data_IF_529200475077
#
_entry.id   IF_529200475077
#
_cell.length_a   1.000
_cell.length_b   1.000
_cell.length_c   1.000
_cell.angle_alpha   90.00
_cell.angle_beta   90.00
_cell.angle_gamma   90.00
#
_symmetry.space_group_name_H-M   'P 1'
#
loop_
_entity.id
_entity.type
_entity.pdbx_description
1 polymer ?
#
# COMPACT_ATOMS: atom_id res chain seq x y z
N UNK A 1 10.99 -3.39 -19.88
CA UNK A 1 10.81 -1.99 -18.63
C UNK A 1 9.87 -1.76 -18.79
N UNK A 2 8.08 -1.51 -18.48
CA UNK A 2 7.53 -0.94 -18.76
C UNK A 2 6.92 0.23 -18.85
N UNK A 3 6.10 0.89 -19.84
CA UNK A 3 5.74 2.36 -20.12
C UNK A 3 5.88 3.34 -18.65
N UNK A 4 5.42 2.74 -17.72
CA UNK A 4 5.12 3.54 -16.10
C UNK A 4 6.75 3.62 -15.42
N UNK A 5 7.62 3.01 -15.95
CA UNK A 5 8.93 3.20 -15.48
C UNK A 5 9.58 4.65 -15.93
N UNK A 6 9.54 5.08 -16.34
CA UNK A 6 9.93 6.43 -17.06
C UNK A 6 8.75 7.82 -16.88
N UNK A 7 7.16 7.11 -16.36
CA UNK A 7 6.40 8.25 -16.26
C UNK A 7 6.80 8.58 -15.14
N UNK A 8 7.10 7.57 -13.75
CA UNK A 8 6.86 7.94 -12.38
C UNK A 8 8.82 7.99 -11.84
N UNK A 9 9.26 8.24 -12.70
CA UNK A 9 10.59 8.82 -12.43
C UNK A 9 10.75 10.37 -11.53
N UNK A 10 10.03 11.06 -12.22
CA UNK A 10 9.78 12.21 -11.83
C UNK A 10 8.93 12.83 -10.38
N UNK A 11 8.34 11.84 -10.06
CA UNK A 11 7.32 11.52 -8.87
C UNK A 11 8.19 11.11 -7.66
N UNK A 12 9.59 10.20 -7.75
CA UNK A 12 10.59 10.11 -6.77
C UNK A 12 11.54 11.29 -6.73
N UNK A 13 10.77 12.22 -6.97
CA UNK A 13 11.38 13.44 -6.72
C UNK A 13 12.29 13.58 -4.82
N UNK A 14 12.37 14.73 -4.40
CA UNK A 14 12.80 14.84 -2.99
C UNK A 14 11.26 15.31 -2.30
N UNK A 15 11.18 15.22 -1.67
CA UNK A 15 10.35 14.87 -0.52
C UNK A 15 10.14 16.01 0.33
N UNK A 16 8.53 16.30 -0.09
CA UNK A 16 8.42 18.10 0.73
C UNK A 16 8.62 17.75 2.12
N UNK A 17 8.92 18.98 3.19
CA UNK A 17 8.60 18.29 4.79
C UNK A 17 7.60 17.83 5.46
N UNK A 18 6.31 18.19 4.93
CA UNK A 18 4.92 17.82 4.59
C UNK A 18 4.74 16.49 4.82
N UNK A 19 5.43 15.91 3.31
CA UNK A 19 5.63 14.48 3.18
C UNK A 19 6.60 13.49 4.18
N UNK A 20 7.37 14.28 4.55
CA UNK A 20 8.68 13.27 5.32
C UNK A 20 8.00 13.35 6.63
N UNK A 21 7.38 14.52 7.45
CA UNK A 21 6.72 14.28 8.82
C UNK A 21 5.66 13.25 8.45
N UNK A 22 4.76 13.30 7.23
CA UNK A 22 3.91 12.37 7.05
C UNK A 22 4.24 10.97 7.32
N UNK A 23 5.50 10.52 6.25
CA UNK A 23 5.78 9.04 6.44
C UNK A 23 6.95 8.78 7.49
N UNK A 24 7.11 9.83 8.16
CA UNK A 24 7.49 9.04 9.87
C UNK A 24 6.39 9.09 10.85
N UNK A 25 5.78 9.98 10.15
CA UNK A 25 4.38 9.38 11.34
C UNK A 25 3.80 8.12 10.82
N UNK A 26 3.38 7.44 9.23
CA UNK A 26 3.30 6.07 8.86
C UNK A 26 4.05 5.22 9.29
N UNK A 27 5.45 5.96 10.16
CA UNK A 27 6.11 4.40 10.76
C UNK A 27 6.18 4.37 12.15
N UNK A 28 5.75 5.51 12.49
CA UNK A 28 5.51 5.61 14.22
C UNK A 28 4.33 4.49 14.50
N UNK A 29 3.54 4.93 14.02
CA UNK A 29 2.00 4.47 14.33
C UNK A 29 2.03 3.12 13.97
N UNK A 30 2.67 2.43 12.91
CA UNK A 30 2.71 1.30 12.40
C UNK A 30 3.25 0.33 13.34
N UNK A 31 4.78 0.73 13.97
CA UNK A 31 5.37 0.14 14.92
C UNK A 31 4.69 0.18 16.37
N UNK A 32 3.85 1.00 16.82
CA UNK A 32 3.22 1.48 17.43
C UNK A 32 1.73 -0.17 17.80
N UNK A 33 1.56 0.08 16.81
CA UNK A 33 0.02 -0.77 16.59
C UNK A 33 0.65 -2.33 16.27
N UNK A 34 1.93 -2.64 15.81
CA UNK A 34 2.48 -3.56 15.66
C UNK A 34 3.52 -4.33 16.11
N UNK A 35 4.59 -3.76 16.82
CA UNK A 35 5.69 -4.16 17.69
C UNK A 35 6.42 -4.11 16.57
N UNK A 36 6.53 -4.07 15.53
CA UNK A 36 7.29 -4.50 13.91
C UNK A 36 7.79 -3.53 13.74
N UNK A 37 9.28 -3.30 13.17
CA UNK A 37 9.90 -2.64 12.46
C UNK A 37 10.34 -2.85 11.09
N UNK A 38 9.42 -2.56 10.60
CA UNK A 38 8.88 -2.76 9.18
C UNK A 38 9.57 -1.65 7.90
N UNK A 39 10.00 -1.95 6.63
CA UNK A 39 9.63 -1.51 6.00
C UNK A 39 8.32 -0.47 5.55
N UNK A 40 8.22 0.53 5.24
CA UNK A 40 6.65 1.15 5.64
C UNK A 40 6.18 1.93 4.42
N UNK A 41 5.09 1.63 3.77
CA UNK A 41 4.41 2.75 2.80
C UNK A 41 3.05 2.92 2.74
N UNK A 42 2.21 3.83 2.33
CA UNK A 42 1.30 4.21 1.88
C UNK A 42 0.45 3.42 0.74
N UNK A 43 -0.77 2.42 0.91
CA UNK A 43 -1.48 1.96 -0.42
C UNK A 43 -2.64 2.45 -0.30
N UNK A 44 -3.35 3.03 -1.25
CA UNK A 44 -4.52 3.98 -1.45
C UNK A 44 -5.75 2.05 -2.35
N UNK A 45 -6.75 2.44 -1.93
CA UNK A 45 -7.62 1.95 -2.52
C UNK A 45 -8.92 2.57 -2.82
N UNK A 46 -9.24 2.26 -4.03
CA UNK A 46 -10.71 2.48 -4.73
C UNK A 46 -11.75 1.26 -4.16
N UNK A 47 -12.85 1.52 -3.89
CA UNK A 47 -14.00 1.05 -4.33
C UNK A 47 -14.96 1.32 -5.39
N UNK A 48 -15.85 0.85 -6.12
CA UNK A 48 -16.53 1.41 -6.92
C UNK A 48 -18.09 0.10 -6.53
N UNK A 49 -19.41 1.31 -5.77
CA UNK A 49 -20.63 0.81 -6.23
C UNK A 49 -21.46 1.40 -7.31
N UNK A 50 -21.71 0.57 -7.98
CA UNK A 50 -23.18 1.33 -8.96
C UNK A 50 -24.75 0.88 -7.58
N UNK A 51 -24.84 2.12 -8.05
CA UNK A 51 -26.69 2.91 -7.38
C UNK A 51 -27.58 2.85 -8.86
N UNK A 52 -28.68 2.82 -8.57
CA UNK A 52 -29.83 2.69 -9.70
C UNK A 52 -29.02 4.02 -10.67
N UNK A 53 -28.83 5.28 -10.04
CA UNK A 53 -28.54 6.52 -10.44
C UNK A 53 -27.25 7.17 -10.56
N UNK A 54 -26.41 6.65 -9.91
CA UNK A 54 -25.00 6.76 -9.94
C UNK A 54 -24.04 5.76 -9.47
N UNK A 55 -22.87 6.21 -9.97
CA UNK A 55 -21.79 5.63 -9.33
C UNK A 55 -20.86 6.29 -8.31
N UNK A 56 -20.93 5.05 -6.75
CA UNK A 56 -19.86 5.81 -5.78
C UNK A 56 -18.81 5.50 -5.56
N UNK A 57 -17.81 6.00 -5.59
CA UNK A 57 -16.26 5.67 -5.20
C UNK A 57 -15.84 5.61 -4.40
N UNK A 58 -15.44 5.20 -2.73
CA UNK A 58 -14.99 5.55 -2.24
C UNK A 58 -13.31 5.21 -1.89
N UNK A 59 -12.63 5.74 -1.40
CA UNK A 59 -11.12 5.97 -1.07
C UNK A 59 -10.30 5.38 0.46
N UNK A 60 -9.69 4.28 0.52
CA UNK A 60 -9.11 3.74 1.46
C UNK A 60 -7.87 3.72 1.42
N UNK A 61 -7.27 4.62 2.63
CA UNK A 61 -5.92 4.87 2.95
C UNK A 61 -5.40 3.67 3.54
N UNK A 62 -4.65 2.82 3.52
CA UNK A 62 -4.04 2.04 3.84
C UNK A 62 -2.82 2.03 4.55
N UNK A 63 -2.31 1.86 5.20
CA UNK A 63 -0.25 2.21 6.38
C UNK A 63 -0.27 0.47 6.16
N UNK A 64 1.27 0.28 5.17
CA UNK A 64 1.31 -0.78 4.95
C UNK A 64 2.54 -1.14 5.59
N UNK A 65 3.26 -2.05 6.03
CA UNK A 65 4.58 -2.68 5.93
C UNK A 65 4.77 -3.78 5.79
N UNK A 66 5.63 -4.07 5.17
CA UNK A 66 6.25 -5.35 4.93
C UNK A 66 8.00 -5.76 5.49
N UNK A 67 8.25 -7.13 5.48
CA UNK A 67 9.31 -7.51 5.89
C UNK A 67 9.40 -9.41 6.19
N UNK A 68 9.83 -9.56 6.96
CA UNK A 68 10.12 -10.95 7.60
C UNK A 68 9.65 -11.17 8.90
N UNK A 69 8.89 -11.99 9.42
CA UNK A 69 8.32 -12.18 10.23
C UNK A 69 9.62 -12.99 11.27
N UNK A 70 9.34 -13.38 12.46
CA UNK A 70 10.21 -14.17 13.37
C UNK A 70 10.25 -15.18 13.33
N UNK A 71 9.56 -15.86 12.83
CA UNK A 71 9.41 -17.06 11.73
C UNK A 71 10.10 -17.02 10.76
N UNK A 72 11.00 -16.71 10.06
CA UNK A 72 11.49 -16.12 8.65
C UNK A 72 10.29 -16.29 7.61
N UNK A 73 9.03 -16.12 7.80
CA UNK A 73 8.16 -15.96 6.92
C UNK A 73 7.87 -14.53 6.18
N UNK A 74 7.62 -14.12 4.75
CA UNK A 74 7.93 -13.00 4.18
C UNK A 74 6.06 -12.51 4.84
N UNK A 75 5.80 -11.33 5.34
CA UNK A 75 4.33 -10.67 5.84
C UNK A 75 4.09 -9.20 5.56
N UNK A 76 3.35 -9.11 4.95
CA UNK A 76 2.92 -7.63 4.93
C UNK A 76 1.63 -7.63 5.55
N UNK A 77 1.49 -6.02 6.24
CA UNK A 77 0.87 -5.90 7.31
C UNK A 77 -0.03 -4.60 6.86
N UNK A 78 -1.30 -4.60 6.68
CA UNK A 78 -2.17 -3.81 6.58
C UNK A 78 -3.06 -2.92 7.44
N UNK A 79 -3.00 -1.77 7.92
CA UNK A 79 -3.79 -1.03 8.47
C UNK A 79 -4.97 0.20 7.99
N UNK A 80 -6.08 -0.13 7.84
CA UNK A 80 -6.48 1.04 7.19
C UNK A 80 -7.02 1.96 8.37
N UNK A 81 -6.57 3.49 7.50
CA UNK A 81 -6.60 4.44 8.43
C UNK A 81 -7.33 5.46 7.49
N UNK A 82 -7.79 6.61 8.44
CA UNK A 82 -8.45 7.79 7.59
C UNK A 82 -7.24 8.53 6.98
N UNK A 83 -7.26 9.58 5.89
CA UNK A 83 -6.38 10.12 5.63
C UNK A 83 -5.80 11.56 6.15
N UNK A 84 -7.08 11.79 7.60
CA UNK A 84 -6.32 12.72 8.33
C UNK A 84 -6.01 12.52 9.56
N UNK A 85 -6.39 11.29 9.62
CA UNK A 85 -5.60 10.28 11.46
C UNK A 85 -7.25 10.45 12.29
N UNK A 86 -8.58 10.74 11.55
CA UNK A 86 -9.33 10.09 12.22
C UNK A 86 -9.58 9.64 13.11
N UNK A 87 -9.42 7.90 12.21
CA UNK A 87 -9.37 6.38 12.68
C UNK A 87 -8.29 5.87 12.30
N UNK A 88 -7.88 4.82 13.30
CA UNK A 88 -7.13 3.46 12.52
C UNK A 88 -7.48 2.58 13.05
N UNK A 89 -7.91 1.72 12.43
CA UNK A 89 -9.02 0.50 12.74
C UNK A 89 -6.94 -0.80 13.15
N UNK A 90 -7.45 -1.95 12.98
CA UNK A 90 -6.81 -2.74 13.55
C UNK A 90 -6.07 -3.49 12.25
N UNK A 91 -4.53 -4.26 12.63
CA UNK A 91 -3.95 -4.71 11.66
C UNK A 91 -4.35 -5.69 11.04
N UNK A 92 -4.13 -6.10 9.64
CA UNK A 92 -4.07 -7.09 8.68
C UNK A 92 -3.45 -7.75 8.71
N UNK A 93 -3.06 -9.24 8.91
CA UNK A 93 -1.77 -9.70 8.75
C UNK A 93 -1.30 -10.55 7.89
N UNK A 94 -0.74 -10.41 6.67
CA UNK A 94 -0.90 -11.15 5.15
C UNK A 94 0.46 -12.07 5.71
N UNK A 95 0.75 -13.47 5.49
CA UNK A 95 1.77 -14.11 5.67
C UNK A 95 1.78 -14.86 4.12
N UNK A 96 2.51 -15.31 3.83
CA UNK A 96 3.39 -16.03 2.66
C UNK A 96 2.69 -17.34 2.87
N UNK A 97 2.48 -17.75 4.04
CA UNK A 97 1.59 -18.88 4.77
C UNK A 97 -0.39 -19.21 4.31
N UNK A 98 -0.88 -17.76 4.63
CA UNK A 98 -2.03 -17.57 4.32
C UNK A 98 -2.65 -16.71 3.32
N UNK A 99 -1.76 -16.10 2.52
CA UNK A 99 -1.97 -15.24 1.08
C UNK A 99 -1.12 -15.52 0.24
N UNK A 100 -1.67 -14.92 -0.90
CA UNK A 100 -1.12 -15.41 -2.00
C UNK A 100 -0.82 -13.80 -2.55
N UNK A 101 0.26 -13.62 -3.58
CA UNK A 101 0.63 -12.61 -4.34
C UNK A 101 0.98 -12.96 -6.53
N UNK A 102 0.31 -12.02 -6.82
CA UNK A 102 0.11 -12.40 -7.87
C UNK A 102 0.69 -11.60 -8.39
N UNK A 103 1.23 -11.35 -9.92
CA UNK A 103 1.49 -9.81 -10.15
C UNK A 103 0.76 -9.35 -11.76
N UNK A 104 0.01 -8.52 -11.77
CA UNK A 104 -0.95 -8.51 -13.38
C UNK A 104 0.00 -7.83 -14.32
N UNK A 105 -0.14 -8.75 -15.03
CA UNK A 105 0.93 -8.96 -16.38
C UNK A 105 0.94 -7.07 -17.09
N UNK A 106 -0.55 -6.64 -17.68
CA UNK A 106 -0.76 -5.35 -17.72
C UNK A 106 -0.10 -4.19 -17.08
N UNK A 107 -0.55 -4.05 -16.10
CA UNK A 107 -0.05 -2.80 -15.37
C UNK A 107 1.32 -3.17 -14.11
N UNK A 108 1.68 -4.52 -14.11
CA UNK A 108 2.71 -5.02 -13.34
C UNK A 108 2.49 -4.68 -11.76
N UNK A 109 1.57 -4.64 -11.56
CA UNK A 109 0.66 -4.33 -9.79
C UNK A 109 1.11 -5.64 -9.71
N UNK A 110 1.19 -5.66 -8.37
CA UNK A 110 1.23 -6.68 -7.54
C UNK A 110 0.11 -7.14 -6.43
N UNK A 111 -0.87 -7.91 -6.78
CA UNK A 111 -1.86 -8.16 -5.92
C UNK A 111 -1.93 -9.06 -4.95
N UNK A 112 -2.18 -8.34 -3.55
CA UNK A 112 -2.85 -9.25 -2.56
C UNK A 112 -3.40 -9.85 -2.43
N UNK A 113 -3.83 -11.30 -2.60
CA UNK A 113 -5.25 -11.92 -1.51
C UNK A 113 -5.36 -12.90 -0.47
N UNK A 114 -5.88 -12.02 0.29
CA UNK A 114 -6.43 -13.02 1.95
C UNK A 114 -7.28 -12.69 1.95
N UNK A 115 -8.14 -13.80 2.63
CA UNK A 115 -9.58 -13.57 3.19
C UNK A 115 -10.31 -12.37 4.13
N UNK A 116 -9.22 -11.84 4.41
CA UNK A 116 -9.70 -10.68 5.87
C UNK A 116 -9.91 -9.53 4.92
N UNK A 117 -9.10 -9.38 3.50
CA UNK A 117 -9.43 -8.11 3.05
C UNK A 117 -10.79 -7.87 2.48
N UNK A 118 -11.15 -6.94 2.76
CA UNK A 118 -12.47 -6.76 1.99
C UNK A 118 -12.33 -6.85 0.33
N UNK A 119 -13.32 -7.39 -0.38
CA UNK A 119 -13.06 -8.01 -1.67
C UNK A 119 -11.93 -9.43 -2.15
N UNK A 120 -11.06 -9.87 -0.79
CA UNK A 120 -10.07 -10.49 -0.88
C UNK A 120 -9.15 -10.27 -0.93
N UNK A 121 -8.62 -9.31 -1.74
CA UNK A 121 -7.21 -8.51 -2.09
C UNK A 121 -7.35 -7.39 -2.33
N UNK A 122 -6.16 -6.88 -2.63
CA UNK A 122 -6.09 -5.70 -2.54
C UNK A 122 -4.41 -5.25 -4.23
N UNK A 123 -5.16 -4.07 -5.13
CA UNK A 123 -3.49 -4.31 -5.61
C UNK A 123 -2.78 -3.23 -4.64
N UNK A 124 -1.29 -3.45 -4.92
CA UNK A 124 0.05 -3.02 -4.21
C UNK A 124 -0.11 -1.40 -5.09
N UNK A 125 -0.71 -0.57 -4.81
CA UNK A 125 -0.87 0.59 -5.88
C UNK A 125 -0.34 1.27 -4.86
N UNK A 126 1.16 2.28 -4.96
CA UNK A 126 1.48 3.13 -4.43
C UNK A 126 1.46 4.26 -4.93
N UNK A 127 0.85 4.42 -5.89
CA UNK A 127 0.02 5.89 -6.56
C UNK A 127 -1.48 5.34 -7.52
N UNK A 128 -2.26 5.70 -6.99
CA UNK A 128 -3.58 5.70 -7.89
C UNK A 128 -3.43 6.70 -8.64
N UNK A 129 -4.09 6.47 -10.13
CA UNK A 129 -5.26 7.47 -10.72
C UNK A 129 -5.91 8.87 -10.27
N UNK A 130 -6.12 8.26 -9.38
CA UNK A 130 -6.72 9.32 -8.09
C UNK A 130 -6.10 10.38 -7.16
N UNK A 131 -4.61 10.67 -7.99
CA UNK A 131 -3.83 11.36 -7.02
C UNK A 131 -4.09 12.83 -7.30
N UNK A 132 -4.96 12.83 -8.32
CA UNK A 132 -5.58 14.36 -8.08
C UNK A 132 -6.96 14.75 -7.76
N UNK A 133 -7.21 13.81 -6.29
CA UNK A 133 -8.16 14.14 -5.71
C UNK A 133 -7.67 14.12 -3.98
N UNK A 134 -7.07 15.35 -3.72
CA UNK A 134 -6.35 15.42 -2.78
C UNK A 134 -6.91 15.63 -1.57
N UNK A 135 -7.98 15.89 -1.17
CA UNK A 135 -9.38 15.56 -0.19
C UNK A 135 -9.23 14.04 0.15
N UNK A 136 -8.84 13.04 -0.31
CA UNK A 136 -8.94 11.77 0.11
C UNK A 136 -7.78 10.88 0.03
N UNK A 137 -6.42 11.66 0.16
CA UNK A 137 -5.30 10.99 0.09
C UNK A 137 -4.48 11.38 1.24
N UNK A 138 -3.50 10.98 2.20
CA UNK A 138 -2.31 11.36 2.82
C UNK A 138 -1.88 11.80 1.75
N UNK A 139 -0.71 13.26 2.26
CA UNK A 139 0.02 13.25 1.40
C UNK A 139 1.71 12.63 1.80
N UNK A 140 1.83 12.11 1.05
CA UNK A 140 2.82 11.10 0.91
C UNK A 140 3.24 11.45 -0.11
N UNK A 141 4.59 10.65 -0.32
CA UNK A 141 5.24 10.15 -1.89
C UNK A 141 5.19 8.78 -2.48
N UNK A 142 3.59 8.48 -2.61
CA UNK A 142 3.33 6.71 -2.73
C UNK A 142 4.13 6.19 -3.61
N UNK A 143 5.02 7.00 -4.20
CA UNK A 143 6.51 6.49 -4.95
C UNK A 143 7.44 6.13 -4.61
N UNK A 144 7.62 6.78 -3.24
CA UNK A 144 9.22 6.94 -2.68
C UNK A 144 10.00 5.65 -2.47
N UNK A 145 9.19 4.94 -2.44
CA UNK A 145 10.18 3.31 -1.97
C UNK A 145 9.73 2.64 -3.00
N UNK A 146 9.02 2.59 -3.86
CA UNK A 146 8.12 1.86 -4.85
C UNK A 146 9.58 0.08 -5.39
N UNK A 147 10.22 1.08 -5.69
CA UNK A 147 12.06 -0.01 -5.96
C UNK A 147 11.99 -1.44 -5.04
N UNK A 148 12.15 -0.63 -3.54
CA UNK A 148 12.45 -1.49 -2.44
C UNK A 148 11.17 -2.46 -2.44
N UNK A 149 9.52 -2.28 -2.38
CA UNK A 149 8.96 -2.99 -2.56
C UNK A 149 8.55 -3.61 -3.54
N UNK A 150 8.77 -3.40 -4.38
CA UNK A 150 8.72 -3.95 -6.07
C UNK A 150 9.80 -5.79 -5.83
N UNK A 151 11.08 -5.08 -5.41
CA UNK A 151 12.41 -5.93 -4.65
C UNK A 151 11.73 -7.28 -4.06
N UNK A 152 11.06 -6.69 -3.15
CA UNK A 152 10.94 -7.34 -1.98
C UNK A 152 9.63 -8.21 -2.48
N UNK A 153 8.73 -7.86 -3.14
CA UNK A 153 7.35 -8.46 -3.75
C UNK A 153 8.37 -10.00 -4.71
N UNK A 154 8.82 -9.84 -5.55
CA UNK A 154 9.66 -10.40 -6.49
C UNK A 154 10.88 -11.30 -5.77
N UNK A 155 11.14 -11.18 -4.36
CA UNK A 155 12.10 -12.09 -4.11
C UNK A 155 11.44 -12.96 -3.03
N UNK A 156 10.69 -12.24 -2.07
CA UNK A 156 10.04 -13.10 -0.99
C UNK A 156 9.08 -13.84 -1.33
N UNK A 157 8.47 -13.40 -2.28
CA UNK A 157 6.71 -13.75 -2.34
C UNK A 157 6.64 -14.53 -4.06
N UNK A 158 7.03 -13.62 -5.21
CA UNK A 158 7.29 -14.62 -6.41
C UNK A 158 8.48 -15.67 -6.26
N UNK A 159 9.29 -15.65 -5.85
CA UNK A 159 10.36 -16.24 -6.11
C UNK A 159 11.56 -16.19 -7.52
N UNK A 160 11.57 -14.91 -6.97
CA UNK A 160 12.50 -14.19 -8.97
C UNK A 160 13.60 -13.48 -8.62
#
# INVERSE_FOLDING_TARGET
MGLFGNIFKPLQGKLTAKQEENMKKVAEVFKEKTGKDYQTAVVCKMTTKKKLTKTVHTYYNWLMGYGIDDNNIPEIVLIPVDPKWDWIDEPIYCKKTNSEMTQDKKTSLFILKNDQLEDGKIDLQLISSVAMMENYLMDVNYMFDYEKLSEYCMKYWMGK
#
